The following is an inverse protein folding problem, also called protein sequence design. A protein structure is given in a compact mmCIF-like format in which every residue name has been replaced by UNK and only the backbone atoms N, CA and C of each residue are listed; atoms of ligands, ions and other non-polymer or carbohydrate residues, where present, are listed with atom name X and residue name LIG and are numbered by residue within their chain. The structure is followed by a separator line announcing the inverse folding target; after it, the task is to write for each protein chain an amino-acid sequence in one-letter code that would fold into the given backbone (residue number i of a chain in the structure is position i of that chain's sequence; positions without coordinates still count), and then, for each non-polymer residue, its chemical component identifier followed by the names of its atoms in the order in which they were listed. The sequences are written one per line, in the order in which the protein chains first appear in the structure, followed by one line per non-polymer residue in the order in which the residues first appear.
data_IF_022855539624
#
_entry.id   IF_022855539624
#
_cell.length_a   1.000
_cell.length_b   1.000
_cell.length_c   1.000
_cell.angle_alpha   90.00
_cell.angle_beta   90.00
_cell.angle_gamma   90.00
#
_symmetry.space_group_name_H-M   'P 1'
#
loop_
_entity.id
_entity.type
_entity.pdbx_description
1 polymer ?
#
# COMPACT_ATOMS: atom_id res chain seq x y z
N UNK A 1 3.04 5.52 -4.53
CA UNK A 1 3.68 7.26 -4.10
C UNK A 1 4.82 7.91 -3.99
N UNK A 2 5.48 8.02 -5.17
CA UNK A 2 7.11 8.12 -4.78
C UNK A 2 7.88 9.20 -3.69
N UNK A 3 6.40 10.36 -3.38
CA UNK A 3 7.12 11.38 -2.70
C UNK A 3 6.73 11.48 -1.12
N UNK A 4 6.70 9.65 -0.70
CA UNK A 4 6.49 9.64 0.42
C UNK A 4 7.50 8.72 1.31
N UNK A 5 8.63 8.10 0.28
CA UNK A 5 9.33 7.69 0.48
C UNK A 5 10.73 8.27 1.52
N UNK A 6 11.13 9.05 1.59
CA UNK A 6 11.93 10.54 2.36
C UNK A 6 11.29 10.26 3.78
N UNK A 7 10.23 10.50 4.04
CA UNK A 7 9.52 10.42 5.31
C UNK A 7 9.29 9.19 6.05
N UNK A 8 9.48 7.78 5.22
CA UNK A 8 9.28 6.63 5.37
C UNK A 8 10.52 6.34 5.85
N UNK A 9 11.67 6.58 5.03
CA UNK A 9 12.81 6.46 5.64
C UNK A 9 13.66 7.12 6.87
N UNK A 10 12.82 8.13 6.90
CA UNK A 10 13.16 8.89 8.44
C UNK A 10 12.53 8.02 9.49
N UNK A 11 10.95 8.03 9.47
CA UNK A 11 9.92 7.19 10.43
C UNK A 11 10.49 5.91 10.55
N UNK A 12 10.97 5.13 10.05
CA UNK A 12 11.52 3.69 10.00
C UNK A 12 12.64 3.44 9.16
N UNK A 13 13.80 3.75 10.12
CA UNK A 13 15.12 3.24 9.79
C UNK A 13 15.43 2.11 9.45
N UNK A 14 15.59 1.44 8.43
CA UNK A 14 15.63 0.47 7.70
C UNK A 14 14.45 -0.33 6.78
N UNK A 15 13.47 0.43 6.32
CA UNK A 15 12.68 0.46 5.47
C UNK A 15 13.10 -0.28 4.17
N UNK A 16 12.82 -1.42 3.25
CA UNK A 16 12.86 -0.78 2.44
C UNK A 16 11.26 -0.49 1.23
N UNK A 17 11.78 1.05 0.66
CA UNK A 17 10.61 1.15 -0.49
C UNK A 17 11.08 0.91 -1.82
N UNK A 18 10.19 0.05 -2.10
CA UNK A 18 10.37 -0.52 -3.69
C UNK A 18 8.66 0.22 -4.48
N UNK A 19 8.74 1.12 -4.94
CA UNK A 19 7.67 2.09 -5.67
C UNK A 19 7.82 2.43 -7.07
N UNK A 20 6.96 2.58 -7.73
CA UNK A 20 7.06 2.86 -9.05
C UNK A 20 5.84 3.63 -9.76
N UNK A 21 6.17 4.80 -10.61
CA UNK A 21 5.11 5.56 -11.22
C UNK A 21 4.16 4.48 -11.86
N UNK A 22 3.00 4.56 -11.88
CA UNK A 22 2.00 3.59 -12.55
C UNK A 22 2.01 2.00 -12.94
N UNK A 23 3.14 1.52 -11.59
CA UNK A 23 2.72 0.32 -11.63
C UNK A 23 1.23 -0.45 -11.29
N UNK A 24 1.01 -1.82 -11.82
CA UNK A 24 -0.28 -2.50 -11.45
C UNK A 24 0.20 -3.55 -10.84
N UNK A 25 -1.24 -3.87 -10.35
CA UNK A 25 -2.02 -5.16 -9.54
C UNK A 25 -0.77 -6.46 -10.12
N UNK A 26 -0.85 -6.47 -11.37
CA UNK A 26 -0.46 -7.49 -12.12
C UNK A 26 1.40 -7.84 -12.09
N UNK A 27 2.03 -6.57 -12.14
CA UNK A 27 3.12 -6.68 -11.93
C UNK A 27 4.30 -6.98 -10.74
N UNK A 28 3.08 -6.58 -9.76
CA UNK A 28 3.81 -7.45 -8.08
C UNK A 28 4.47 -8.63 -7.71
N UNK A 29 3.78 -9.82 -8.34
CA UNK A 29 4.62 -11.20 -8.31
C UNK A 29 5.98 -10.72 -8.44
N UNK A 30 6.31 -10.19 -9.39
CA UNK A 30 7.53 -10.29 -10.28
C UNK A 30 8.63 -9.60 -9.77
N UNK A 31 7.85 -8.35 -8.82
CA UNK A 31 9.05 -7.33 -7.95
C UNK A 31 9.04 -8.07 -6.83
N UNK A 32 7.92 -8.77 -5.86
CA UNK A 32 8.57 -9.53 -4.35
C UNK A 32 8.92 -10.45 -4.66
N UNK A 33 9.19 -11.31 -6.10
CA UNK A 33 10.27 -12.52 -6.15
C UNK A 33 11.48 -11.69 -6.28
N UNK A 34 11.69 -10.49 -7.01
CA UNK A 34 12.80 -9.94 -7.31
C UNK A 34 13.40 -9.10 -5.25
N UNK A 35 12.74 -9.18 -5.06
CA UNK A 35 13.09 -8.36 -3.59
C UNK A 35 13.74 -9.67 -2.94
N UNK A 36 12.74 -11.12 -2.51
CA UNK A 36 12.68 -12.27 -1.87
C UNK A 36 14.50 -12.68 -2.79
N UNK A 37 14.56 -12.77 -3.67
CA UNK A 37 15.94 -13.00 -4.32
C UNK A 37 17.21 -12.05 -3.91
N UNK A 38 16.75 -10.79 -3.60
CA UNK A 38 17.58 -9.94 -3.44
C UNK A 38 17.59 -9.83 -1.42
N UNK A 39 17.22 -11.05 -1.04
CA UNK A 39 17.22 -10.50 0.83
C UNK A 39 16.87 -8.86 0.75
N UNK A 40 15.93 -8.42 0.17
CA UNK A 40 15.32 -7.22 0.64
C UNK A 40 13.77 -7.18 0.81
N UNK A 41 13.05 -8.29 0.71
CA UNK A 41 11.75 -8.74 0.99
C UNK A 41 11.58 -8.56 2.76
N UNK A 42 11.14 -7.84 3.30
CA UNK A 42 11.04 -7.71 4.93
C UNK A 42 9.39 -8.68 5.52
N UNK A 43 9.70 -9.00 6.73
CA UNK A 43 8.52 -9.99 7.46
C UNK A 43 7.69 -9.29 7.55
N UNK A 44 7.39 -7.80 7.36
CA UNK A 44 5.94 -7.31 7.07
C UNK A 44 6.16 -6.38 6.29
N UNK A 45 4.72 -6.50 5.31
CA UNK A 45 4.99 -5.71 3.92
C UNK A 45 3.70 -4.88 3.67
N UNK A 46 3.86 -3.87 3.31
CA UNK A 46 3.13 -2.94 3.00
C UNK A 46 2.62 -2.85 1.36
N UNK A 47 1.35 -2.48 1.45
CA UNK A 47 1.00 -2.82 0.05
C UNK A 47 0.02 -1.91 -0.52
N UNK A 48 0.67 -0.42 -1.59
CA UNK A 48 -0.03 0.45 -1.84
C UNK A 48 -0.41 0.35 -3.50
N UNK A 49 -1.28 -0.79 -3.91
CA UNK A 49 -1.80 -0.70 -5.75
C UNK A 49 -3.08 -0.66 -5.54
N UNK A 50 -3.61 0.21 -6.79
CA UNK A 50 -4.81 0.25 -6.68
C UNK A 50 -5.20 1.78 -7.65
N UNK A 51 -4.11 3.26 -7.10
CA UNK A 51 -4.15 4.04 -7.48
C UNK A 51 -4.16 4.52 -8.82
N UNK A 52 -3.36 3.46 -9.31
CA UNK A 52 -2.98 3.95 -11.20
C UNK A 52 -3.87 2.77 -11.89
N UNK A 53 -4.73 1.90 -11.32
CA UNK A 53 -5.74 1.35 -12.14
C UNK A 53 -6.74 -0.03 -10.90
N UNK A 54 -7.87 -0.15 -11.61
CA UNK A 54 -8.38 -1.42 -10.92
C UNK A 54 -7.23 -2.95 -11.44
N UNK A 55 -7.78 -3.94 -10.62
CA UNK A 55 -7.26 -5.31 -10.41
C UNK A 55 -8.66 -6.02 -9.66
N UNK A 56 -7.92 -7.63 -10.39
CA UNK A 56 -8.67 -8.67 -10.64
C UNK A 56 -8.54 -9.51 -9.22
N UNK A 57 -9.48 -10.08 -8.94
CA UNK A 57 -9.53 -11.00 -7.60
C UNK A 57 -8.14 -11.84 -7.82
N UNK A 58 -7.71 -12.52 -8.94
CA UNK A 58 -6.96 -13.56 -9.25
C UNK A 58 -5.54 -12.49 -9.22
N UNK A 59 -5.58 -11.37 -9.45
CA UNK A 59 -4.08 -10.33 -9.08
C UNK A 59 -3.67 -10.63 -8.10
N UNK A 60 -5.16 -10.15 -6.85
CA UNK A 60 -4.69 -9.69 -5.48
C UNK A 60 -4.50 -11.38 -4.96
N UNK A 61 -5.08 -12.17 -5.04
CA UNK A 61 -4.91 -13.52 -4.38
C UNK A 61 -3.10 -13.84 -4.82
N UNK A 62 -2.66 -13.77 -6.45
CA UNK A 62 -1.54 -13.81 -6.89
C UNK A 62 -0.32 -13.03 -5.66
N UNK A 63 -0.52 -12.08 -5.53
CA UNK A 63 0.20 -10.95 -4.58
C UNK A 63 0.10 -11.74 -3.62
N UNK A 64 -0.94 -11.83 -3.01
CA UNK A 64 -1.21 -12.35 -1.23
C UNK A 64 -0.03 -13.82 -1.35
N UNK A 65 -0.68 -14.68 -2.17
CA UNK A 65 0.24 -16.29 -2.42
C UNK A 65 1.55 -15.74 -2.12
N UNK A 66 2.34 -14.87 -2.98
CA UNK A 66 3.85 -14.10 -3.07
C UNK A 66 4.01 -13.93 -1.99
N UNK A 67 3.07 -13.45 -0.66
CA UNK A 67 3.45 -13.17 0.41
C UNK A 67 3.26 -13.86 1.40
N UNK A 68 3.01 -15.11 1.14
CA UNK A 68 2.53 -15.76 2.57
C UNK A 68 3.56 -16.31 3.62
N UNK A 69 4.43 -16.11 3.00
CA UNK A 69 5.79 -16.22 3.39
C UNK A 69 6.18 -15.33 5.09
N UNK A 70 5.07 -13.89 4.73
CA UNK A 70 5.41 -12.65 5.33
C UNK A 70 4.68 -13.09 7.03
N UNK A 71 5.28 -12.63 7.85
CA UNK A 71 4.13 -12.24 9.21
C UNK A 71 2.96 -11.47 9.16
N UNK A 72 3.18 -10.65 8.27
CA UNK A 72 2.37 -9.14 8.37
C UNK A 72 2.19 -8.82 6.39
N UNK A 73 0.79 -8.90 6.00
CA UNK A 73 0.80 -8.07 4.69
C UNK A 73 -0.43 -6.94 5.75
N UNK A 74 -0.10 -5.92 5.36
CA UNK A 74 -0.79 -4.37 5.16
C UNK A 74 -1.43 -4.07 3.59
N UNK A 75 -2.33 -4.80 3.44
CA UNK A 75 -3.31 -3.82 2.10
C UNK A 75 -3.49 -2.51 2.12
N UNK A 76 -2.91 -1.50 1.75
CA UNK A 76 -3.73 -0.38 1.88
C UNK A 76 -4.45 0.25 1.21
N UNK A 77 -5.35 0.35 1.70
CA UNK A 77 -7.22 0.75 0.97
C UNK A 77 -7.06 2.46 -0.04
N UNK A 78 -7.42 2.91 -1.26
CA UNK A 78 -6.95 3.85 -1.94
C UNK A 78 -7.94 5.19 -2.34
N UNK A 79 -7.39 6.64 -1.84
CA UNK A 79 -8.20 7.63 -1.94
C UNK A 79 -8.03 8.39 -3.41
N UNK A 80 -8.71 8.43 -4.91
CA UNK A 80 -8.23 8.42 -5.70
C UNK A 80 -10.22 9.31 -6.79
N UNK A 81 -10.45 9.91 -7.14
CA UNK A 81 -11.60 10.71 -7.65
C UNK A 81 -11.74 10.01 -9.25
N UNK A 82 -11.72 8.42 -9.20
CA UNK A 82 -11.65 7.74 -10.50
C UNK A 82 -12.77 6.44 -9.85
N UNK A 83 -13.60 6.24 -10.88
CA UNK A 83 -14.96 5.71 -10.92
C UNK A 83 -14.33 4.09 -10.67
N UNK A 84 -13.65 3.50 -10.34
CA UNK A 84 -12.92 2.16 -10.08
C UNK A 84 -12.30 2.25 -7.97
N UNK A 85 -12.55 3.16 -7.83
CA UNK A 85 -12.03 3.79 -6.41
C UNK A 85 -12.52 2.45 -5.59
N UNK A 86 -13.73 2.45 -5.44
CA UNK A 86 -14.49 1.39 -4.23
C UNK A 86 -14.87 0.30 -4.84
N UNK A 87 -14.58 0.25 -5.86
CA UNK A 87 -14.48 -1.37 -6.62
C UNK A 87 -13.11 -1.67 -5.87
N UNK A 88 -12.02 -1.28 -6.15
CA UNK A 88 -10.40 -1.50 -5.35
C UNK A 88 -10.65 -1.81 -4.18
N UNK A 89 -11.29 -0.57 -3.19
CA UNK A 89 -11.32 -0.71 -1.48
C UNK A 89 -11.99 -1.86 -1.83
N UNK A 90 -13.29 -2.41 -1.67
CA UNK A 90 -14.13 -3.60 -1.68
C UNK A 90 -13.57 -4.62 -2.56
N UNK A 91 -12.97 -4.60 -3.32
CA UNK A 91 -11.57 -5.91 -3.22
C UNK A 91 -10.79 -6.31 -2.43
N UNK A 92 -10.43 -5.02 -1.90
CA UNK A 92 -9.34 -5.00 -0.98
C UNK A 92 -9.38 -6.10 0.46
N UNK A 93 -10.75 -5.20 0.49
CA UNK A 93 -11.65 -6.17 2.13
C UNK A 93 -11.89 -7.59 1.98
N UNK A 94 -12.60 -7.54 0.99
CA UNK A 94 -13.00 -9.14 0.36
C UNK A 94 -12.20 -10.07 0.56
N UNK A 95 -11.06 -10.15 -0.03
CA UNK A 95 -9.85 -11.02 0.05
C UNK A 95 -8.57 -10.91 0.92
N UNK A 96 -8.89 -9.60 1.93
CA UNK A 96 -8.10 -9.87 2.78
C UNK A 96 -8.62 -10.47 4.08
N UNK A 97 -10.06 -10.96 4.35
CA UNK A 97 -10.80 -11.53 5.16
C UNK A 97 -10.96 -12.89 4.64
N UNK A 98 -9.69 -13.86 3.65
CA UNK A 98 -9.74 -14.71 3.36
C UNK A 98 -8.21 -15.08 3.73
N UNK A 99 -7.77 -14.02 4.59
CA UNK A 99 -5.74 -14.25 4.95
C UNK A 99 -6.08 -13.97 5.96
N UNK A 100 -5.71 -14.97 7.27
CA UNK A 100 -5.16 -14.43 8.40
C UNK A 100 -3.99 -13.32 8.54
N UNK A 101 -2.91 -13.89 7.80
CA UNK A 101 -1.81 -12.40 8.05
C UNK A 101 -2.50 -11.23 7.54
N UNK A 102 -3.30 -11.10 6.78
CA UNK A 102 -3.50 -9.39 6.03
C UNK A 102 -4.40 -9.15 7.16
N UNK A 103 -3.80 -7.79 6.96
CA UNK A 103 -5.24 -6.79 7.42
C UNK A 103 -4.86 -5.47 6.10
N UNK A 104 -6.18 -4.23 6.47
CA UNK A 104 -5.86 -3.42 5.36
C UNK A 104 -6.10 -1.79 6.39
N UNK A 105 -5.16 -1.18 5.99
CA UNK A 105 -4.89 0.49 6.20
C UNK A 105 -5.63 1.17 5.43
N UNK A 106 -6.16 1.47 6.46
CA UNK A 106 -7.56 2.60 6.15
C UNK A 106 -6.91 3.82 5.85
N UNK A 107 -6.14 4.15 4.49
CA UNK A 107 -5.93 5.44 3.94
C UNK A 107 -6.90 6.37 3.39
N UNK A 108 -8.01 5.39 2.77
CA UNK A 108 -9.45 6.41 2.69
C UNK A 108 -9.41 6.92 3.82
N UNK A 109 -9.88 6.46 4.88
CA UNK A 109 -10.84 7.05 6.35
C UNK A 109 -9.95 7.81 6.37
N UNK A 110 -8.61 7.72 6.93
CA UNK A 110 -7.33 8.68 7.54
C UNK A 110 -7.33 9.82 6.45
N UNK A 111 -7.64 9.83 5.20
CA UNK A 111 -7.33 11.18 4.30
C UNK A 111 -9.09 11.64 4.21
N UNK A 112 -10.10 11.33 4.64
CA UNK A 112 -11.36 11.95 4.21
C UNK A 112 -11.28 13.40 5.17
N UNK A 113 -12.15 14.37 4.58
CA UNK A 113 -11.94 15.42 5.10
C UNK A 113 -10.64 16.22 4.80
N UNK A 114 -9.85 15.64 4.56
CA UNK A 114 -8.20 16.28 4.22
C UNK A 114 -7.72 16.35 2.54
N UNK A 115 -8.60 17.74 1.87
CA UNK A 115 -8.13 17.29 0.22
C UNK A 115 -6.92 18.14 0.19
N UNK A 116 -6.43 19.01 0.93
CA UNK A 116 -5.08 20.01 1.18
C UNK A 116 -3.99 18.58 1.08
N UNK A 117 -3.95 17.05 1.27
CA UNK A 117 -3.30 16.20 1.53
C UNK A 117 -2.82 15.57 -0.37
N UNK A 118 -3.82 16.43 -1.19
CA UNK A 118 -3.50 16.18 -2.54
C UNK A 118 -3.15 17.35 -3.58
N UNK A 119 -2.96 16.97 -4.69
CA UNK A 119 -2.80 17.85 -5.36
C UNK A 119 -4.10 18.12 -6.29
N UNK A 120 -3.59 18.88 -6.91
CA UNK A 120 -4.78 19.40 -7.96
C UNK A 120 -5.79 18.38 -8.45
N UNK A 121 -5.09 17.05 -8.89
CA UNK A 121 -5.71 15.62 -9.85
C UNK A 121 -6.64 14.87 -8.61
N UNK A 122 -6.30 15.28 -7.76
CA UNK A 122 -6.41 14.82 -6.23
C UNK A 122 -6.09 13.09 -6.09
N UNK A 123 -4.88 12.81 -6.81
CA UNK A 123 -4.26 11.28 -7.18
C UNK A 123 -2.55 11.99 -5.91
N UNK A 124 -1.76 12.78 -6.67
CA UNK A 124 -0.73 12.86 -6.04
C UNK A 124 -0.58 13.43 -4.65
N UNK A 125 -0.10 13.27 -3.68
CA UNK A 125 0.23 13.81 -2.13
C UNK A 125 0.85 14.52 -2.59
N UNK A 126 0.81 15.98 -2.00
CA UNK A 126 1.59 16.78 -1.91
C UNK A 126 2.59 16.46 -0.34
N UNK A 127 2.94 17.63 0.42
CA UNK A 127 3.75 17.75 1.43
C UNK A 127 3.17 17.25 3.36
N UNK A 128 2.03 17.70 3.28
CA UNK A 128 1.24 17.14 4.37
C UNK A 128 0.76 15.83 3.94
N UNK A 129 0.22 15.33 2.80
CA UNK A 129 -0.55 14.20 2.60
C UNK A 129 0.06 13.27 2.62
N UNK A 130 2.17 13.41 2.26
CA UNK A 130 2.93 12.59 2.37
C UNK A 130 3.24 12.06 3.42
N UNK A 131 3.56 13.29 4.51
CA UNK A 131 3.66 13.46 5.93
C UNK A 131 2.97 12.21 6.95
N UNK A 132 1.32 12.73 6.32
CA UNK A 132 0.58 11.80 6.97
C UNK A 132 0.47 10.62 6.60
N UNK A 133 0.21 10.58 5.33
CA UNK A 133 0.51 8.79 4.83
C UNK A 133 1.86 7.96 5.65
N UNK A 134 2.91 8.29 5.38
CA UNK A 134 4.28 8.12 6.19
C UNK A 134 3.91 7.59 7.73
N UNK A 135 3.16 8.72 8.39
CA UNK A 135 2.85 8.31 9.83
C UNK A 135 1.90 7.45 9.94
N UNK A 136 0.64 7.07 8.88
CA UNK A 136 -0.03 5.82 9.23
C UNK A 136 0.52 5.07 9.04
N UNK A 137 1.64 4.58 8.05
CA UNK A 137 2.22 3.38 7.94
C UNK A 137 3.32 3.68 9.00
N UNK A 138 4.02 3.91 9.53
CA UNK A 138 4.43 3.96 10.48
C UNK A 138 3.67 3.55 11.91
N UNK A 139 2.72 3.89 12.20
CA UNK A 139 1.45 4.00 13.10
C UNK A 139 1.18 2.14 12.74
N UNK A 140 0.80 1.72 11.62
CA UNK A 140 0.44 0.11 11.67
C UNK A 140 1.54 -0.49 11.94
N UNK A 141 3.37 -0.38 11.22
CA UNK A 141 4.32 -0.63 11.32
C UNK A 141 4.47 -0.50 12.73
N UNK A 142 4.30 -0.06 13.68
CA UNK A 142 5.01 0.39 15.36
C UNK A 142 4.50 -0.34 15.88
N UNK A 143 2.92 -0.58 16.14
CA UNK A 143 2.24 -0.92 17.39
C UNK A 143 2.58 -2.32 17.68
N UNK A 144 3.71 -2.61 18.08
CA UNK A 144 3.28 -4.08 19.16
C UNK A 144 3.30 -2.78 20.22
N UNK A 145 1.77 -3.25 20.76
CA UNK A 145 1.57 -2.80 22.50
C UNK A 145 2.60 -4.40 23.19
#
# INVERSE_FOLDING_TARGET
MLNVKPYLEDLLPGIVVDGEVGRQMREAPAEIDALKRNAQLGDRVVVELGTNGSFTKKQLTKLLDALADADEVILMNTRVPRKWQDTVNDMLNDVASDYPNVSIGDWYGASAGHDEYFGKDGVHLGKAGSQAYAKLVADLLGTKS
#
